data_IF_589807218829
#
_entry.id   IF_589807218829
#
_cell.length_a   1.000
_cell.length_b   1.000
_cell.length_c   1.000
_cell.angle_alpha   90.00
_cell.angle_beta   90.00
_cell.angle_gamma   90.00
#
_symmetry.space_group_name_H-M   'P 1'
#
loop_
_entity.id
_entity.type
_entity.pdbx_description
1 polymer ?
#
# COMPACT_ATOMS: atom_id res chain seq x y z
N UNK A 1 -17.79 18.60 44.99
CA UNK A 1 -16.05 18.45 44.66
C UNK A 1 -16.13 17.16 44.41
N UNK A 2 -16.64 16.23 45.10
CA UNK A 2 -16.03 14.79 45.32
C UNK A 2 -16.71 14.24 44.32
N UNK A 3 -17.87 14.17 44.13
CA UNK A 3 -19.21 13.55 43.01
C UNK A 3 -18.89 14.50 41.88
N UNK A 4 -18.35 15.81 41.29
CA UNK A 4 -18.05 16.19 40.35
C UNK A 4 -16.91 15.29 39.77
N UNK A 5 -16.05 15.08 40.90
CA UNK A 5 -14.50 14.40 40.53
C UNK A 5 -14.78 12.69 40.15
N UNK A 6 -16.00 12.09 40.67
CA UNK A 6 -16.29 10.98 40.12
C UNK A 6 -17.15 10.71 38.73
N UNK A 7 -17.99 12.17 38.48
CA UNK A 7 -18.51 11.74 36.72
C UNK A 7 -17.60 12.28 36.32
N UNK A 8 -16.46 13.12 36.10
CA UNK A 8 -15.13 13.28 35.14
C UNK A 8 -14.60 11.77 34.94
N UNK A 9 -14.11 11.37 36.12
CA UNK A 9 -13.67 9.76 36.18
C UNK A 9 -14.42 9.25 35.79
N UNK A 10 -15.87 8.60 35.37
CA UNK A 10 -16.66 7.91 35.18
C UNK A 10 -16.68 8.27 33.61
N UNK A 11 -16.92 9.56 32.81
CA UNK A 11 -17.18 10.07 31.41
C UNK A 11 -15.55 9.72 30.65
N UNK A 12 -14.59 9.95 31.51
CA UNK A 12 -13.09 9.34 31.05
C UNK A 12 -13.01 7.91 30.52
N UNK A 13 -13.31 7.36 31.25
CA UNK A 13 -13.40 5.57 31.16
C UNK A 13 -14.36 4.92 30.36
N UNK A 14 -15.40 5.71 30.02
CA UNK A 14 -16.52 5.73 29.10
C UNK A 14 -16.63 5.57 27.38
N UNK A 15 -15.27 6.12 27.38
CA UNK A 15 -14.10 6.98 26.13
C UNK A 15 -13.51 5.85 25.54
N UNK A 16 -13.33 4.61 26.01
CA UNK A 16 -12.38 3.81 25.71
C UNK A 16 -13.30 2.90 25.11
N UNK A 17 -13.31 3.11 23.32
CA UNK A 17 -13.78 2.37 22.34
C UNK A 17 -12.56 1.56 21.69
N UNK A 18 -12.29 0.36 22.34
CA UNK A 18 -11.33 -0.60 21.26
C UNK A 18 -11.94 -0.75 20.33
N UNK A 19 -11.12 0.30 19.84
CA UNK A 19 -11.40 0.06 18.05
C UNK A 19 -10.61 -0.95 16.96
N UNK A 20 -11.01 -1.71 16.95
CA UNK A 20 -9.77 -2.81 16.26
C UNK A 20 -9.57 -2.07 15.49
N UNK A 21 -7.99 -2.35 15.46
CA UNK A 21 -6.56 -2.00 14.85
C UNK A 21 -7.13 -2.28 13.03
N UNK A 22 -6.87 -1.00 12.15
CA UNK A 22 -7.24 -1.58 10.64
C UNK A 22 -6.20 -1.41 9.98
N UNK A 23 -5.78 -2.07 9.22
CA UNK A 23 -4.60 -1.87 8.35
C UNK A 23 -4.73 -1.48 6.98
N UNK A 24 -3.89 -0.41 6.00
CA UNK A 24 -4.34 -0.23 4.63
C UNK A 24 -2.91 -0.30 4.27
N UNK A 25 -2.85 -0.73 3.29
CA UNK A 25 -1.36 -0.21 1.93
C UNK A 25 -1.79 0.18 1.20
N UNK A 26 -1.06 1.13 0.76
CA UNK A 26 -0.86 2.14 -0.32
C UNK A 26 0.71 1.61 -1.04
N UNK A 27 0.50 1.44 -2.36
CA UNK A 27 1.93 0.97 -3.03
C UNK A 27 2.26 2.50 -4.12
N UNK A 28 3.23 2.49 -4.15
CA UNK A 28 3.98 3.27 -5.33
C UNK A 28 4.97 2.52 -6.52
N UNK A 29 4.50 2.45 -7.30
CA UNK A 29 5.38 1.62 -8.47
C UNK A 29 6.37 2.56 -9.09
N UNK A 30 7.17 2.58 -9.28
CA UNK A 30 8.16 3.98 -10.48
C UNK A 30 9.28 2.49 -11.30
N UNK A 31 8.97 3.16 -12.70
CA UNK A 31 9.90 2.38 -13.44
C UNK A 31 10.88 3.36 -14.16
N UNK A 32 11.55 2.44 -14.58
CA UNK A 32 13.03 2.91 -14.98
C UNK A 32 13.22 2.09 -16.47
N UNK A 33 11.81 2.07 -16.98
CA UNK A 33 12.51 1.64 -18.35
C UNK A 33 12.84 2.73 -19.33
N UNK A 34 13.75 2.06 -20.25
CA UNK A 34 14.32 3.12 -20.99
C UNK A 34 12.97 3.68 -21.95
N UNK A 35 13.56 4.94 -22.42
CA UNK A 35 11.86 5.45 -23.45
C UNK A 35 11.11 6.13 -23.02
N UNK A 36 10.85 5.85 -21.87
CA UNK A 36 10.02 6.30 -20.81
C UNK A 36 8.56 5.73 -21.00
N UNK A 37 8.73 4.61 -21.53
CA UNK A 37 7.39 3.65 -21.34
C UNK A 37 6.82 3.15 -20.16
N UNK A 38 7.54 3.33 -19.03
CA UNK A 38 7.25 3.24 -17.72
C UNK A 38 5.59 3.22 -17.39
N UNK A 39 4.83 2.83 -16.37
CA UNK A 39 3.82 2.76 -16.21
C UNK A 39 3.45 3.22 -14.34
N UNK A 40 4.10 4.40 -14.28
CA UNK A 40 4.69 4.65 -12.65
C UNK A 40 3.12 5.00 -12.22
N UNK A 41 2.96 4.51 -11.07
CA UNK A 41 1.60 4.73 -10.48
C UNK A 41 1.34 4.76 -8.88
N UNK A 42 0.45 5.33 -8.00
CA UNK A 42 0.42 5.24 -7.01
C UNK A 42 -1.25 4.44 -7.39
N UNK A 43 -1.29 3.03 -6.29
CA UNK A 43 -2.15 1.92 -6.44
C UNK A 43 -3.02 2.05 -4.67
N UNK A 44 -4.22 2.17 -4.67
CA UNK A 44 -4.87 1.80 -3.40
C UNK A 44 -6.12 1.54 -3.61
N UNK A 45 -5.83 0.20 -2.97
CA UNK A 45 -7.53 -0.68 -3.70
C UNK A 45 -8.37 -0.46 -2.49
N UNK A 46 -9.37 -0.68 -3.09
CA UNK A 46 -10.91 0.15 -2.08
C UNK A 46 -11.56 -1.35 -2.32
N UNK A 47 -11.18 -2.58 -2.11
CA UNK A 47 -12.08 -3.86 -1.59
C UNK A 47 -11.57 -4.23 0.01
N UNK A 48 -12.10 -4.76 0.63
CA UNK A 48 -11.27 -5.52 1.40
C UNK A 48 -11.42 -7.11 0.63
N UNK A 49 -10.69 -7.91 1.11
CA UNK A 49 -10.94 -9.44 0.56
C UNK A 49 -10.70 -10.28 2.05
N UNK A 50 -11.51 -11.63 1.79
CA UNK A 50 -11.56 -12.40 2.87
C UNK A 50 -10.00 -13.06 2.23
N UNK A 51 -9.25 -13.36 3.22
CA UNK A 51 -8.16 -14.09 3.07
C UNK A 51 -8.56 -15.71 3.24
N UNK A 52 -9.42 -16.33 3.75
CA UNK A 52 -9.95 -17.96 3.87
C UNK A 52 -9.88 -18.36 2.84
N UNK A 53 -10.73 -17.35 1.85
CA UNK A 53 -11.25 -17.94 0.40
C UNK A 53 -9.99 -18.15 -0.30
N UNK A 54 -8.39 -17.69 -0.24
CA UNK A 54 -7.01 -17.86 -0.90
C UNK A 54 -6.26 -18.12 -0.10
N UNK A 55 -6.88 -18.72 1.47
CA UNK A 55 -6.15 -19.77 1.96
C UNK A 55 -6.64 -21.35 2.20
N UNK A 56 -5.58 -22.19 2.08
CA UNK A 56 -6.09 -23.76 2.08
C UNK A 56 -4.34 -24.19 3.13
N UNK A 57 -5.25 -24.65 3.89
CA UNK A 57 -4.45 -25.57 5.24
C UNK A 57 -3.95 -26.81 4.65
N UNK A 58 -3.05 -27.22 5.20
CA UNK A 58 -2.62 -28.35 5.46
C UNK A 58 -2.09 -29.18 6.59
N UNK A 59 -2.34 -30.35 6.67
CA UNK A 59 -2.00 -30.59 8.45
C UNK A 59 -1.26 -32.38 8.32
N UNK A 60 -1.05 -33.00 7.27
CA UNK A 60 -0.47 -33.81 7.03
C UNK A 60 -0.13 -34.01 5.84
N UNK A 61 0.99 -34.74 5.12
CA UNK A 61 1.49 -35.09 3.55
C UNK A 61 1.59 -34.14 2.77
N UNK A 62 1.63 -34.47 1.27
CA UNK A 62 1.94 -33.45 0.48
C UNK A 62 0.40 -33.13 -0.55
N UNK A 63 -0.33 -33.70 -0.42
CA UNK A 63 -1.60 -33.14 -0.61
C UNK A 63 -2.18 -31.94 -0.59
N UNK A 64 -2.61 -31.10 -1.62
CA UNK A 64 -2.99 -29.46 -1.54
C UNK A 64 -3.85 -29.33 -1.95
N UNK A 65 -4.86 -28.26 -1.70
CA UNK A 65 -6.16 -28.05 -2.07
C UNK A 65 -5.86 -26.69 -2.90
N UNK A 66 -4.58 -26.14 -2.92
CA UNK A 66 -4.09 -24.90 -3.70
C UNK A 66 -4.44 -24.83 -5.30
N UNK A 67 -4.27 -25.66 -5.76
CA UNK A 67 -4.60 -25.70 -7.14
C UNK A 67 -6.35 -25.44 -7.08
N UNK A 68 -7.27 -25.55 -6.14
CA UNK A 68 -8.26 -25.31 -6.28
C UNK A 68 -9.04 -23.83 -6.16
N UNK A 69 -7.60 -23.39 -5.70
CA UNK A 69 -7.77 -21.82 -5.41
C UNK A 69 -7.53 -20.87 -6.65
N UNK A 70 -8.26 -20.29 -7.66
CA UNK A 70 -7.70 -19.61 -8.74
C UNK A 70 -7.42 -18.30 -8.48
N UNK A 71 -6.04 -18.40 -9.11
CA UNK A 71 -5.33 -16.46 -9.19
C UNK A 71 -6.31 -15.82 -9.28
N UNK A 72 -6.96 -15.87 -10.45
CA UNK A 72 -8.18 -14.68 -11.18
C UNK A 72 -9.18 -14.66 -10.16
N UNK A 73 -9.07 -15.56 -9.24
CA UNK A 73 -11.03 -15.19 -8.50
C UNK A 73 -10.06 -14.06 -7.52
N UNK A 74 -8.75 -14.22 -7.01
CA UNK A 74 -8.23 -13.24 -6.05
C UNK A 74 -7.88 -11.43 -6.58
N UNK A 75 -8.21 -11.57 -7.79
CA UNK A 75 -8.11 -10.34 -8.67
C UNK A 75 -9.34 -9.19 -7.93
N UNK A 76 -9.08 -8.01 -7.51
CA UNK A 76 -9.66 -7.08 -7.11
C UNK A 76 -10.09 -6.07 -8.59
N UNK A 77 -11.19 -5.94 -8.61
CA UNK A 77 -11.83 -4.83 -10.10
C UNK A 77 -11.71 -3.73 -9.46
N UNK A 78 -11.49 -3.29 -8.07
CA UNK A 78 -12.38 -1.70 -7.68
C UNK A 78 -11.06 -1.42 -6.72
N UNK A 79 -10.10 -0.75 -7.30
CA UNK A 79 -8.77 -0.08 -7.33
C UNK A 79 -8.34 1.09 -7.51
N UNK A 80 -8.02 2.39 -7.37
CA UNK A 80 -7.80 3.78 -7.92
C UNK A 80 -6.32 3.53 -8.30
N UNK A 81 -5.85 4.00 -9.32
CA UNK A 81 -4.83 4.12 -9.68
C UNK A 81 -4.24 5.68 -10.15
N UNK A 82 -3.33 6.24 -9.13
CA UNK A 82 -3.12 7.81 -9.73
C UNK A 82 -1.45 7.90 -10.51
N UNK A 83 -1.90 8.30 -11.83
CA UNK A 83 -0.31 7.96 -12.49
C UNK A 83 0.46 9.27 -11.84
N UNK A 84 1.35 8.82 -12.06
CA UNK A 84 2.88 8.99 -11.94
C UNK A 84 4.05 9.38 -13.17
N UNK A 85 4.83 10.32 -12.81
CA UNK A 85 5.89 10.38 -14.13
C UNK A 85 6.98 9.63 -14.18
N UNK A 86 7.41 9.23 -15.00
CA UNK A 86 8.65 8.51 -15.25
C UNK A 86 10.28 9.12 -15.14
N UNK A 87 10.66 8.84 -13.86
CA UNK A 87 11.93 9.80 -13.40
C UNK A 87 12.98 9.56 -13.94
N UNK A 88 13.24 8.44 -14.96
CA UNK A 88 13.81 7.72 -16.18
C UNK A 88 13.85 7.90 -17.50
N UNK A 89 14.57 8.26 -17.87
CA UNK A 89 14.59 8.18 -19.67
C UNK A 89 15.87 7.60 -20.57
N UNK A 90 16.50 8.06 -21.77
CA UNK A 90 17.09 6.92 -22.43
C UNK A 90 18.26 8.57 -22.27
N UNK A 91 18.17 9.74 -21.99
CA UNK A 91 18.94 10.95 -21.83
C UNK A 91 18.95 10.64 -20.56
N UNK A 92 18.87 10.21 -19.20
CA UNK A 92 18.90 9.85 -18.08
C UNK A 92 17.95 10.27 -16.73
N UNK A 93 18.52 10.66 -15.53
CA UNK A 93 17.34 10.64 -14.55
C UNK A 93 16.60 12.40 -14.57
N UNK A 94 15.41 12.17 -14.61
CA UNK A 94 14.43 13.74 -14.89
C UNK A 94 13.96 14.10 -13.57
N UNK A 95 14.85 14.94 -11.91
CA UNK A 95 14.51 15.25 -11.25
C UNK A 95 13.18 16.46 -11.10
N UNK A 96 12.99 16.88 -11.74
CA UNK A 96 11.38 17.72 -12.07
C UNK A 96 10.09 16.43 -11.93
N UNK A 97 10.06 15.44 -12.45
CA UNK A 97 9.46 14.38 -12.80
C UNK A 97 9.43 13.65 -11.43
N UNK A 98 10.69 13.36 -10.81
CA UNK A 98 10.82 13.14 -9.29
C UNK A 98 10.29 13.86 -7.82
N UNK A 99 9.98 15.36 -7.87
CA UNK A 99 9.39 16.42 -7.07
C UNK A 99 8.43 16.11 -7.37
N UNK A 100 7.63 16.32 -9.20
CA UNK A 100 6.31 16.12 -8.52
C UNK A 100 5.42 15.12 -8.35
N UNK A 101 6.80 14.04 -8.63
CA UNK A 101 5.48 12.75 -8.33
C UNK A 101 5.96 12.37 -6.47
N UNK A 102 6.73 13.05 -5.46
CA UNK A 102 6.93 13.14 -4.40
C UNK A 102 5.61 14.61 -3.77
N UNK A 103 5.35 15.47 -4.62
CA UNK A 103 3.96 16.22 -4.38
C UNK A 103 2.75 15.01 -4.05
N UNK A 104 2.86 14.03 -5.39
CA UNK A 104 1.11 13.74 -5.82
C UNK A 104 1.52 12.39 -4.85
N UNK A 105 2.82 11.86 -4.36
CA UNK A 105 2.88 10.68 -3.15
C UNK A 105 2.24 11.40 -1.67
N UNK A 106 2.95 12.64 -1.53
CA UNK A 106 2.48 13.23 -0.39
C UNK A 106 0.62 14.12 -0.23
N UNK A 107 0.45 13.89 -1.22
CA UNK A 107 -1.22 14.49 -1.51
C UNK A 107 -1.94 13.31 -0.96
N UNK A 108 -1.41 11.86 -1.79
CA UNK A 108 -2.34 10.58 -0.73
C UNK A 108 -2.00 10.87 0.78
N UNK A 109 -0.99 11.00 0.99
CA UNK A 109 -0.11 10.62 2.36
C UNK A 109 -1.59 11.64 3.34
N UNK A 110 -1.29 12.82 2.69
CA UNK A 110 -2.46 13.39 3.50
C UNK A 110 -3.59 13.70 3.36
N UNK A 111 -4.65 13.09 2.03
CA UNK A 111 -5.75 12.39 2.17
C UNK A 111 -5.84 11.36 3.03
N UNK A 112 -5.13 10.88 3.26
CA UNK A 112 -5.48 9.24 4.08
C UNK A 112 -5.20 9.96 6.01
N UNK A 113 -4.35 10.75 5.73
CA UNK A 113 -4.33 11.36 7.38
C UNK A 113 -5.81 12.34 8.00
N UNK A 114 -6.40 12.94 6.57
CA UNK A 114 -6.96 13.49 7.20
C UNK A 114 -8.21 12.99 7.40
N UNK A 115 -8.39 11.56 6.37
CA UNK A 115 -8.96 10.24 6.95
C UNK A 115 -8.94 9.74 7.86
N UNK A 116 -8.59 10.23 9.13
CA UNK A 116 -7.65 9.69 10.17
C UNK A 116 -6.73 8.38 10.26
N UNK A 117 -6.09 7.90 9.35
CA UNK A 117 -5.06 6.86 9.10
C UNK A 117 -4.23 7.48 9.35
N UNK A 118 -2.89 6.78 10.12
CA UNK A 118 -1.46 7.19 10.68
C UNK A 118 -0.30 6.94 10.07
N UNK A 119 0.23 7.33 9.37
CA UNK A 119 1.41 6.29 8.21
C UNK A 119 2.17 5.63 9.52
N UNK A 120 2.18 4.23 9.58
CA UNK A 120 3.13 3.47 10.41
C UNK A 120 4.18 3.00 10.00
N UNK A 121 4.39 2.70 9.10
CA UNK A 121 5.57 1.93 8.35
C UNK A 121 5.45 2.16 7.11
N UNK A 122 6.90 2.21 6.38
CA UNK A 122 6.93 2.44 4.78
C UNK A 122 8.49 1.61 4.44
N UNK A 123 8.09 0.59 3.45
CA UNK A 123 9.38 -0.19 3.02
C UNK A 123 8.95 -0.03 1.19
N UNK A 124 10.96 -0.15 1.13
CA UNK A 124 10.77 0.14 -0.60
C UNK A 124 11.44 -1.35 -0.86
N UNK A 125 11.60 -1.47 -1.87
CA UNK A 125 11.75 -2.77 -3.26
C UNK A 125 12.10 -1.95 -4.03
N UNK A 126 13.45 -2.95 -4.96
CA UNK A 126 13.79 -2.55 -5.90
C UNK A 126 13.95 -3.96 -6.82
N UNK A 127 13.24 -4.25 -7.79
CA UNK A 127 13.63 -5.14 -8.87
C UNK A 127 14.80 -4.49 -9.84
N UNK A 128 15.74 -4.82 -9.86
CA UNK A 128 17.29 -4.30 -10.55
C UNK A 128 16.92 -5.41 -11.78
N UNK A 129 17.35 -5.04 -13.01
CA UNK A 129 17.55 -5.66 -14.32
C UNK A 129 19.02 -6.60 -13.89
N UNK A 130 18.90 -7.92 -13.55
CA UNK A 130 20.01 -9.03 -13.03
C UNK A 130 20.45 -9.74 -14.44
N UNK A 131 21.05 -8.96 -15.48
CA UNK A 131 21.32 -9.69 -16.49
C UNK A 131 22.20 -9.09 -17.82
N UNK A 132 22.90 -9.84 -18.40
CA UNK A 132 23.20 -9.08 -19.74
C UNK A 132 21.95 -8.71 -20.81
N UNK A 133 21.80 -7.68 -21.10
CA UNK A 133 20.90 -7.04 -22.18
C UNK A 133 18.96 -6.55 -21.40
N UNK A 134 19.10 -6.75 -19.95
CA UNK A 134 18.39 -5.87 -19.36
C UNK A 134 18.27 -4.88 -18.90
N UNK A 135 17.62 -4.05 -19.17
CA UNK A 135 17.50 -2.13 -18.87
C UNK A 135 16.53 -1.65 -18.17
N UNK A 136 15.64 -2.52 -17.61
CA UNK A 136 14.80 -2.16 -17.12
C UNK A 136 14.88 -2.39 -15.35
N UNK A 137 14.32 -1.28 -14.43
CA UNK A 137 14.00 -1.85 -13.09
C UNK A 137 12.46 -0.69 -12.63
N UNK A 138 12.32 -1.48 -11.74
CA UNK A 138 11.15 -1.13 -11.04
C UNK A 138 11.74 -0.59 -9.70
N UNK A 139 11.17 0.43 -8.91
CA UNK A 139 11.43 0.75 -8.24
C UNK A 139 9.53 0.21 -7.24
N UNK A 140 9.88 -0.39 -6.16
CA UNK A 140 7.94 -0.18 -5.27
C UNK A 140 8.47 -0.10 -3.85
N UNK A 141 7.37 0.95 -3.51
CA UNK A 141 7.55 1.84 -2.12
C UNK A 141 6.12 1.05 -1.52
N UNK A 142 5.86 0.58 -0.25
CA UNK A 142 4.93 0.69 0.29
C UNK A 142 4.25 1.21 1.74
N UNK A 143 3.82 1.80 1.75
CA UNK A 143 3.11 2.80 2.32
C UNK A 143 2.30 2.18 3.72
N UNK A 144 2.32 1.41 4.46
CA UNK A 144 1.41 0.67 5.55
C UNK A 144 1.01 2.28 6.81
N UNK A 145 -0.64 2.04 6.36
CA UNK A 145 -1.60 2.97 7.48
C UNK A 145 -2.00 1.57 8.69
N UNK A 146 -2.40 2.67 9.37
CA UNK A 146 -3.33 2.07 10.80
C UNK A 146 -4.27 2.81 11.00
N UNK A 147 -5.38 2.89 11.51
CA UNK A 147 -6.51 3.09 11.91
C UNK A 147 -7.22 2.41 13.02
#
# INVERSE_FOLDING_TARGET
MKYIVIVFATLTFLCQDAFAQQYKVITTVESIVPMGIGRSRIIDHKQNQNLEQATTERDEGNKSDQKKVKRKDLKIDNLDETKLLNFYSGVGINFRNIASNDAMISAKINELINDGWQLEFVTSGVESSAGEGDNNGIFITRYIFKK
#
